data_IF_030102500399
#
_entry.id   IF_030102500399
#
_cell.length_a   1.000
_cell.length_b   1.000
_cell.length_c   1.000
_cell.angle_alpha   90.00
_cell.angle_beta   90.00
_cell.angle_gamma   90.00
#
_symmetry.space_group_name_H-M   'P 1'
#
loop_
_entity.id
_entity.type
_entity.pdbx_description
1 polymer ?
#
# COMPACT_ATOMS: atom_id res chain seq x y z
N UNK A 1 24.33 -0.11 25.64
CA UNK A 1 24.13 0.21 23.99
C UNK A 1 24.30 -1.17 23.23
N UNK A 2 25.63 -1.58 23.55
CA UNK A 2 26.38 -2.72 22.64
C UNK A 2 25.27 -4.29 23.03
N UNK A 3 24.82 -4.32 24.42
CA UNK A 3 24.45 -5.50 24.84
C UNK A 3 23.13 -6.01 24.71
N UNK A 4 22.32 -4.71 24.00
CA UNK A 4 20.97 -4.63 23.50
C UNK A 4 21.08 -5.06 22.10
N UNK A 5 22.02 -4.60 21.33
CA UNK A 5 22.26 -4.86 20.02
C UNK A 5 22.68 -6.50 19.54
N UNK A 6 23.34 -7.19 20.57
CA UNK A 6 23.88 -8.41 20.58
C UNK A 6 22.48 -9.64 20.84
N UNK A 7 21.58 -9.08 21.64
CA UNK A 7 20.26 -9.83 22.16
C UNK A 7 19.37 -9.36 20.65
N UNK A 8 19.45 -8.34 20.04
CA UNK A 8 18.66 -8.21 18.70
C UNK A 8 19.48 -9.50 17.77
N UNK A 9 20.59 -9.21 17.30
CA UNK A 9 21.20 -10.33 16.40
C UNK A 9 21.06 -11.71 16.72
N UNK A 10 20.68 -11.96 18.05
CA UNK A 10 20.74 -13.44 18.35
C UNK A 10 19.37 -13.57 18.45
N UNK A 11 18.31 -13.29 18.05
CA UNK A 11 17.05 -13.05 17.60
C UNK A 11 16.73 -13.37 16.42
N UNK A 12 17.85 -12.90 15.48
CA UNK A 12 18.00 -13.05 14.08
C UNK A 12 19.03 -14.30 13.84
N UNK A 13 19.17 -14.94 14.79
CA UNK A 13 19.83 -15.97 14.78
C UNK A 13 21.45 -15.79 14.43
N UNK A 14 21.77 -14.29 14.31
CA UNK A 14 23.31 -14.00 13.97
C UNK A 14 24.28 -14.28 14.94
N UNK A 15 25.44 -14.42 14.83
CA UNK A 15 26.80 -13.91 15.32
C UNK A 15 26.52 -12.27 15.84
N UNK A 16 27.44 -12.24 17.05
CA UNK A 16 27.28 -10.93 17.62
C UNK A 16 28.45 -9.24 16.67
N UNK A 17 28.77 -10.36 15.92
CA UNK A 17 30.02 -9.69 14.80
C UNK A 17 29.28 -9.33 13.15
N UNK A 18 27.46 -9.88 13.39
CA UNK A 18 27.36 -10.27 12.10
C UNK A 18 27.01 -8.65 11.31
N UNK A 19 27.19 -8.51 10.07
CA UNK A 19 26.93 -7.52 8.95
C UNK A 19 25.67 -7.04 8.96
N UNK A 20 25.90 -5.89 8.03
CA UNK A 20 24.23 -5.37 7.87
C UNK A 20 23.79 -5.91 6.77
N UNK A 21 23.92 -6.77 5.50
CA UNK A 21 23.82 -7.68 4.83
C UNK A 21 23.45 -8.90 5.19
N UNK A 22 24.33 -9.73 6.35
CA UNK A 22 23.74 -10.81 6.64
C UNK A 22 22.34 -10.64 7.72
N UNK A 23 22.26 -9.66 8.33
CA UNK A 23 20.81 -8.51 9.30
C UNK A 23 19.83 -8.68 8.23
N UNK A 24 20.20 -8.27 7.12
CA UNK A 24 18.85 -7.78 6.11
C UNK A 24 18.26 -9.57 5.40
N UNK A 25 19.49 -10.44 5.01
CA UNK A 25 19.55 -11.78 4.63
C UNK A 25 18.60 -12.71 5.95
N UNK A 26 19.45 -12.61 7.16
CA UNK A 26 18.08 -13.55 7.83
C UNK A 26 17.06 -13.05 8.39
N UNK A 27 17.06 -11.60 8.37
CA UNK A 27 15.79 -11.25 8.53
C UNK A 27 14.34 -11.46 7.32
N UNK A 28 15.06 -11.26 6.07
CA UNK A 28 14.08 -12.01 4.75
C UNK A 28 13.97 -13.12 4.72
N UNK A 29 14.84 -14.55 5.55
CA UNK A 29 14.47 -15.90 5.77
C UNK A 29 13.17 -16.02 6.74
N UNK A 30 14.00 -15.60 8.20
CA UNK A 30 12.48 -15.37 9.25
C UNK A 30 11.90 -15.00 8.96
N UNK A 31 11.30 -14.13 8.28
CA UNK A 31 9.90 -13.15 8.15
C UNK A 31 9.35 -14.01 7.46
N UNK A 32 9.44 -14.89 6.19
CA UNK A 32 9.07 -15.76 4.98
C UNK A 32 8.94 -16.83 5.85
N UNK A 33 9.57 -17.57 6.86
CA UNK A 33 9.64 -19.05 7.65
C UNK A 33 8.46 -18.71 8.69
N UNK A 34 8.17 -17.61 8.93
CA UNK A 34 7.41 -16.84 10.49
C UNK A 34 5.69 -16.32 9.81
N UNK A 35 5.97 -16.01 8.58
CA UNK A 35 4.63 -14.79 7.80
C UNK A 35 3.32 -15.76 8.41
N UNK A 36 2.62 -14.94 8.36
CA UNK A 36 0.73 -15.51 9.20
C UNK A 36 0.59 -15.91 8.28
N UNK A 37 0.97 -15.43 6.76
CA UNK A 37 0.34 -16.28 5.61
C UNK A 37 0.45 -17.82 5.17
N UNK A 38 1.53 -17.91 5.91
CA UNK A 38 2.24 -19.18 5.72
C UNK A 38 1.82 -20.18 6.83
N UNK A 39 1.78 -19.73 7.70
CA UNK A 39 1.73 -20.36 9.22
C UNK A 39 0.07 -19.47 10.06
N UNK A 40 -0.91 -19.76 9.23
CA UNK A 40 -1.97 -18.88 9.52
C UNK A 40 -2.88 -19.43 11.13
N UNK A 41 -3.05 -18.54 11.78
CA UNK A 41 -3.74 -19.58 13.35
C UNK A 41 -2.33 -19.94 13.86
N UNK A 42 -1.37 -20.16 13.96
CA UNK A 42 0.19 -20.36 14.54
C UNK A 42 0.31 -18.98 15.39
N UNK A 43 0.04 -19.20 17.01
CA UNK A 43 0.52 -18.38 17.90
C UNK A 43 1.96 -18.13 17.69
N UNK A 44 2.53 -19.38 17.95
CA UNK A 44 4.04 -19.15 17.83
C UNK A 44 4.49 -18.68 17.13
N UNK A 45 4.59 -18.92 15.60
CA UNK A 45 4.89 -18.06 14.43
C UNK A 45 4.70 -16.90 14.16
N UNK A 46 3.42 -15.93 15.00
CA UNK A 46 3.29 -15.08 14.98
C UNK A 46 4.04 -14.01 16.01
N UNK A 47 4.21 -14.58 17.76
CA UNK A 47 5.27 -13.85 18.49
C UNK A 47 6.67 -13.98 17.86
N UNK A 48 7.30 -14.82 16.75
CA UNK A 48 8.72 -15.48 16.34
C UNK A 48 8.17 -14.16 15.33
N UNK A 49 7.47 -13.60 14.61
CA UNK A 49 7.15 -13.09 14.13
C UNK A 49 7.73 -11.42 14.16
N UNK A 50 6.88 -11.49 15.12
CA UNK A 50 6.66 -9.59 15.78
C UNK A 50 7.87 -9.38 16.54
N UNK A 51 8.79 -10.15 17.12
CA UNK A 51 10.37 -10.32 17.50
C UNK A 51 11.24 -10.11 16.42
N UNK A 52 11.30 -10.82 15.79
CA UNK A 52 11.76 -10.92 14.41
C UNK A 52 11.86 -9.36 13.41
N UNK A 53 10.47 -8.92 13.43
CA UNK A 53 10.61 -7.54 12.63
C UNK A 53 10.68 -6.64 13.68
N UNK A 54 10.94 -6.66 15.12
CA UNK A 54 11.44 -5.57 16.08
C UNK A 54 13.10 -5.97 16.15
N UNK A 55 13.75 -6.77 16.52
CA UNK A 55 14.89 -6.80 16.60
C UNK A 55 15.56 -6.10 14.65
N UNK A 56 14.87 -6.47 14.01
CA UNK A 56 15.74 -5.64 12.91
C UNK A 56 15.50 -4.25 12.62
N UNK A 57 14.12 -4.01 13.16
CA UNK A 57 14.29 -2.34 13.56
C UNK A 57 15.37 -1.42 14.28
N UNK A 58 15.55 -2.20 15.51
CA UNK A 58 16.36 -2.05 16.39
C UNK A 58 18.43 -1.88 15.54
N UNK A 59 18.00 -2.64 14.70
CA UNK A 59 19.50 -3.27 13.97
C UNK A 59 19.67 -2.08 13.12
N UNK A 60 18.42 -1.63 12.08
CA UNK A 60 18.59 -0.70 10.99
C UNK A 60 19.00 0.45 12.03
N UNK A 61 18.25 0.71 13.12
CA UNK A 61 18.06 1.84 13.60
C UNK A 61 19.54 2.69 14.20
N UNK A 62 20.50 1.33 14.62
CA UNK A 62 21.46 1.55 15.52
C UNK A 62 22.83 1.08 14.93
N UNK A 63 22.84 0.31 13.32
CA UNK A 63 23.75 0.38 12.63
C UNK A 63 24.38 1.45 11.73
N UNK A 64 25.05 2.17 11.69
CA UNK A 64 25.52 3.31 10.27
C UNK A 64 25.55 2.87 9.37
N UNK A 65 24.11 2.63 8.28
CA UNK A 65 24.40 2.49 6.65
C UNK A 65 25.62 3.14 5.91
N UNK A 66 26.67 2.51 6.09
CA UNK A 66 27.80 3.21 5.96
C UNK A 66 28.07 2.81 3.95
N UNK A 67 26.73 1.71 3.34
CA UNK A 67 26.76 1.83 2.12
C UNK A 67 25.43 2.35 1.18
N UNK A 68 25.27 3.83 1.71
CA UNK A 68 24.32 3.98 1.22
C UNK A 68 24.50 5.93 1.19
N UNK A 69 25.52 6.46 0.54
CA UNK A 69 26.07 7.43 0.10
C UNK A 69 25.36 7.31 -1.47
N UNK A 70 24.92 7.26 -2.12
CA UNK A 70 24.59 6.71 -3.72
C UNK A 70 23.06 7.27 -3.66
N UNK A 71 22.50 6.77 -2.79
CA UNK A 71 20.70 7.20 -2.99
C UNK A 71 19.67 7.45 -1.75
N UNK A 72 20.47 9.02 -1.73
CA UNK A 72 19.40 10.03 -1.07
C UNK A 72 20.35 11.64 -0.69
N UNK A 73 20.60 12.53 -1.32
CA UNK A 73 20.17 13.59 -1.29
C UNK A 73 20.62 14.44 -2.61
N UNK A 74 19.72 14.87 -3.34
CA UNK A 74 19.87 15.96 -4.10
C UNK A 74 18.57 16.46 -4.74
N UNK A 75 17.56 17.52 -4.27
CA UNK A 75 16.26 18.08 -5.03
C UNK A 75 17.05 19.35 -5.65
N UNK A 76 17.34 19.56 -6.75
CA UNK A 76 16.99 20.69 -7.14
C UNK A 76 18.16 21.21 -8.72
N UNK A 77 17.46 21.41 -10.13
CA UNK A 77 17.90 21.77 -11.16
C UNK A 77 18.87 22.99 -10.94
N UNK A 78 19.65 23.64 -12.08
CA UNK A 78 19.58 24.20 -13.44
C UNK A 78 20.23 24.02 -14.69
N UNK A 79 19.41 23.62 -15.57
CA UNK A 79 19.88 24.03 -17.02
C UNK A 79 20.49 24.53 -17.72
N UNK A 80 21.17 23.40 -18.72
CA UNK A 80 21.48 23.67 -19.88
C UNK A 80 21.29 22.40 -21.14
N UNK A 81 20.12 22.61 -21.86
CA UNK A 81 20.65 21.91 -23.11
C UNK A 81 20.28 20.28 -23.55
N UNK A 82 19.19 20.15 -24.10
CA UNK A 82 18.21 19.16 -24.57
C UNK A 82 18.78 18.93 -26.43
N UNK A 83 18.91 17.63 -26.78
CA UNK A 83 17.02 16.26 -26.31
C UNK A 83 17.53 15.12 -26.67
N UNK A 84 17.30 14.37 -26.30
CA UNK A 84 16.68 12.67 -26.88
C UNK A 84 15.31 12.61 -25.65
N UNK A 85 14.08 12.52 -26.46
CA UNK A 85 12.80 12.52 -25.86
C UNK A 85 12.35 11.05 -25.53
N UNK A 86 12.66 10.24 -24.59
CA UNK A 86 11.70 9.32 -24.14
C UNK A 86 11.02 9.90 -22.65
N UNK A 87 9.67 9.89 -23.14
CA UNK A 87 8.72 10.61 -22.49
C UNK A 87 8.51 9.31 -21.02
N UNK A 88 8.38 10.08 -19.86
CA UNK A 88 8.76 9.27 -18.56
C UNK A 88 7.05 9.77 -17.99
N UNK A 89 6.58 9.10 -18.02
CA UNK A 89 5.03 8.85 -17.22
C UNK A 89 5.65 9.12 -15.54
N UNK A 90 4.18 10.00 -14.87
CA UNK A 90 4.62 10.02 -13.42
C UNK A 90 4.55 8.45 -12.33
N UNK A 91 5.31 8.54 -11.05
CA UNK A 91 5.13 7.23 -10.90
C UNK A 91 4.06 7.37 -9.48
N UNK A 92 3.15 6.15 -9.24
CA UNK A 92 2.15 5.98 -7.91
C UNK A 92 2.94 5.27 -7.00
N UNK A 93 2.61 4.92 -5.69
CA UNK A 93 3.37 4.42 -4.80
C UNK A 93 3.85 2.65 -4.69
N UNK A 94 4.71 2.37 -4.00
CA UNK A 94 5.26 0.85 -4.24
C UNK A 94 4.30 -0.17 -3.56
N UNK A 95 3.29 -1.14 -4.04
CA UNK A 95 2.58 -1.77 -3.85
C UNK A 95 3.83 -3.48 -4.26
N UNK A 96 4.06 -4.39 -3.15
CA UNK A 96 4.99 -5.27 -3.24
C UNK A 96 3.81 -6.21 -3.42
N UNK A 97 3.67 -6.43 -4.95
CA UNK A 97 3.33 -7.86 -6.00
C UNK A 97 4.32 -9.03 -5.71
N UNK A 98 3.03 -9.77 -5.35
CA UNK A 98 4.20 -11.22 -6.04
C UNK A 98 3.53 -11.25 -7.57
N UNK A 99 4.52 -11.76 -8.14
CA UNK A 99 4.29 -12.12 -9.66
C UNK A 99 4.31 -13.71 -10.04
N UNK A 100 3.07 -13.49 -10.41
CA UNK A 100 2.33 -14.72 -11.16
C UNK A 100 3.19 -15.05 -12.41
N UNK A 101 3.60 -16.43 -12.02
CA UNK A 101 5.04 -16.73 -12.78
C UNK A 101 4.16 -17.31 -14.41
N UNK A 102 2.73 -17.35 -14.62
CA UNK A 102 2.51 -17.73 -15.89
C UNK A 102 1.49 -17.03 -16.96
N UNK A 103 2.14 -15.45 -17.04
CA UNK A 103 1.10 -14.74 -17.56
C UNK A 103 1.96 -14.52 -19.11
N UNK A 104 0.92 -14.62 -20.18
CA UNK A 104 1.85 -14.41 -21.32
C UNK A 104 2.39 -13.04 -21.48
N UNK A 105 3.43 -12.95 -22.70
CA UNK A 105 3.96 -11.29 -22.92
C UNK A 105 3.06 -10.16 -23.22
N UNK A 106 1.64 -11.02 -24.14
CA UNK A 106 0.22 -9.77 -24.25
C UNK A 106 -0.25 -9.68 -23.36
N UNK A 107 -0.41 -10.40 -22.01
CA UNK A 107 -1.26 -10.31 -21.00
C UNK A 107 -0.36 -9.24 -19.88
N UNK A 108 1.16 -9.22 -20.08
CA UNK A 108 2.01 -8.25 -19.47
C UNK A 108 1.33 -6.65 -20.16
N UNK A 109 1.87 -7.16 -21.27
CA UNK A 109 1.47 -5.59 -21.97
C UNK A 109 0.22 -4.90 -21.67
N UNK A 110 -0.97 -6.21 -21.73
CA UNK A 110 -2.28 -5.38 -21.65
C UNK A 110 -2.34 -4.73 -20.27
N UNK A 111 -1.99 -5.61 -19.22
CA UNK A 111 -1.23 -5.09 -17.91
C UNK A 111 -0.63 -3.53 -17.79
N UNK A 112 0.24 -3.31 -18.59
CA UNK A 112 1.16 -2.74 -18.49
C UNK A 112 0.25 -1.48 -19.16
N UNK A 113 -0.24 -0.91 -20.02
CA UNK A 113 -1.07 -0.25 -20.76
C UNK A 113 -2.63 0.04 -19.94
N UNK A 114 -2.80 -0.88 -19.35
CA UNK A 114 -3.92 -0.94 -18.08
C UNK A 114 -3.83 0.51 -17.35
N UNK A 115 -2.74 -0.75 -15.97
CA UNK A 115 -2.10 0.75 -15.43
C UNK A 115 -1.99 2.10 -15.60
N UNK A 116 -1.27 1.79 -17.28
CA UNK A 116 -0.84 3.70 -17.46
C UNK A 116 -1.62 3.95 -17.11
N UNK A 117 -2.71 3.96 -18.03
CA UNK A 117 -4.23 4.88 -18.37
C UNK A 117 -4.99 4.52 -16.62
N UNK A 118 -4.95 3.97 -16.54
CA UNK A 118 -5.48 4.07 -14.26
C UNK A 118 -4.79 5.28 -14.20
N UNK A 119 -3.44 5.34 -14.38
CA UNK A 119 -2.83 6.38 -13.40
C UNK A 119 -3.31 7.71 -14.12
N UNK A 120 -3.50 8.10 -14.85
CA UNK A 120 -4.11 9.38 -15.77
C UNK A 120 -5.58 9.38 -15.65
N UNK A 121 -6.39 8.39 -15.71
CA UNK A 121 -7.84 8.65 -15.18
C UNK A 121 -7.84 8.65 -13.62
N UNK A 122 -7.29 8.46 -12.49
CA UNK A 122 -6.47 8.56 -11.07
C UNK A 122 -6.21 10.13 -11.30
N UNK A 123 -5.29 11.15 -12.22
CA UNK A 123 -4.66 12.02 -11.88
C UNK A 123 -5.84 12.97 -12.24
N UNK A 124 -6.67 12.61 -13.27
CA UNK A 124 -8.05 13.42 -14.19
C UNK A 124 -9.25 12.95 -13.11
N UNK A 125 -8.90 12.34 -12.09
CA UNK A 125 -10.56 12.40 -11.12
C UNK A 125 -11.58 11.64 -12.09
N UNK A 126 -11.24 11.28 -13.56
CA UNK A 126 -12.33 10.43 -14.49
C UNK A 126 -12.44 9.04 -13.42
N UNK A 127 -12.88 9.14 -12.17
CA UNK A 127 -13.23 7.55 -11.53
C UNK A 127 -14.42 6.89 -12.25
N UNK A 128 -15.20 7.12 -13.27
CA UNK A 128 -16.07 6.25 -13.72
C UNK A 128 -15.46 5.65 -14.82
N UNK A 129 -14.79 6.02 -15.95
CA UNK A 129 -13.92 6.00 -16.18
C UNK A 129 -12.68 4.63 -15.92
N UNK A 130 -12.42 5.12 -14.68
CA UNK A 130 -11.08 4.07 -14.27
C UNK A 130 -12.04 2.79 -13.75
N UNK A 131 -12.89 2.82 -13.45
CA UNK A 131 -13.66 1.61 -12.91
C UNK A 131 -14.15 0.67 -14.05
N UNK A 132 -14.85 1.60 -14.87
CA UNK A 132 -14.60 0.78 -16.33
C UNK A 132 -13.68 0.27 -16.76
N UNK A 133 -12.74 0.81 -16.67
CA UNK A 133 -10.93 0.23 -17.16
C UNK A 133 -10.99 -1.19 -16.50
N UNK A 134 -10.81 -0.94 -14.99
CA UNK A 134 -9.85 -1.99 -14.22
C UNK A 134 -11.17 -3.07 -14.61
N UNK A 135 -12.27 -3.07 -14.26
CA UNK A 135 -13.82 -4.34 -14.21
C UNK A 135 -13.20 -5.13 -15.77
N UNK A 136 -12.79 -3.99 -16.44
CA UNK A 136 -12.16 -4.66 -18.45
C UNK A 136 -11.54 -5.26 -17.97
N UNK A 137 -9.86 -5.30 -17.33
CA UNK A 137 -8.88 -6.13 -17.25
C UNK A 137 -9.47 -6.87 -16.43
N UNK A 138 -9.83 -6.86 -15.16
CA UNK A 138 -10.15 -7.69 -14.44
C UNK A 138 -10.75 -9.13 -14.98
N UNK A 139 -11.88 -9.30 -15.27
CA UNK A 139 -12.46 -9.73 -16.59
C UNK A 139 -11.84 -10.47 -18.14
N UNK A 140 -10.58 -9.83 -18.04
CA UNK A 140 -9.41 -10.52 -19.06
C UNK A 140 -8.54 -11.57 -17.98
N UNK A 141 -8.29 -10.81 -16.97
CA UNK A 141 -7.52 -11.57 -16.21
C UNK A 141 -7.83 -11.53 -14.75
N UNK A 142 -8.75 -12.53 -14.58
CA UNK A 142 -9.18 -13.03 -13.54
C UNK A 142 -8.80 -13.52 -12.19
N UNK A 143 -7.41 -13.98 -12.61
CA UNK A 143 -6.66 -15.17 -11.13
C UNK A 143 -5.68 -13.98 -11.17
N UNK A 144 -5.18 -12.90 -11.41
CA UNK A 144 -4.28 -11.97 -11.39
C UNK A 144 -4.51 -11.03 -10.37
N UNK A 145 -3.91 -10.87 -8.99
CA UNK A 145 -3.80 -10.58 -8.08
C UNK A 145 -3.80 -9.18 -7.56
N UNK A 146 -3.09 -8.54 -9.08
CA UNK A 146 -2.20 -7.12 -9.08
C UNK A 146 -3.42 -6.56 -9.71
N UNK A 147 -4.34 -7.19 -10.54
CA UNK A 147 -5.24 -6.18 -11.52
C UNK A 147 -6.60 -6.10 -9.99
N UNK A 148 -6.66 -7.20 -9.49
CA UNK A 148 -7.81 -7.46 -8.39
C UNK A 148 -7.38 -6.08 -7.30
N UNK A 149 -6.49 -5.95 -7.13
CA UNK A 149 -5.79 -4.59 -6.45
C UNK A 149 -5.83 -3.63 -6.51
N UNK A 150 -5.52 -3.77 -8.04
CA UNK A 150 -6.09 -1.96 -8.98
C UNK A 150 -7.45 -1.38 -8.69
N UNK A 151 -8.47 -2.77 -8.82
CA UNK A 151 -9.77 -3.06 -8.47
C UNK A 151 -9.80 -1.93 -7.20
N UNK A 152 -9.49 -2.11 -6.32
CA UNK A 152 -9.73 -2.23 -4.99
C UNK A 152 -9.12 -0.95 -4.64
N UNK A 153 -8.57 -0.61 -5.23
CA UNK A 153 -7.73 1.30 -5.21
C UNK A 153 -8.77 2.04 -5.85
N UNK A 154 -9.39 1.61 -7.01
CA UNK A 154 -10.11 2.42 -7.38
C UNK A 154 -11.44 2.80 -7.20
N UNK A 155 -11.85 1.58 -6.42
CA UNK A 155 -12.97 1.68 -5.70
C UNK A 155 -13.07 2.79 -4.33
N UNK A 156 -11.62 2.76 -3.62
CA UNK A 156 -11.28 2.90 -2.51
C UNK A 156 -11.24 4.80 -3.09
N UNK A 157 -10.39 5.08 -4.33
CA UNK A 157 -9.96 6.02 -4.14
C UNK A 157 -11.35 6.56 -4.72
N UNK A 158 -12.49 6.03 -5.26
CA UNK A 158 -13.84 6.73 -6.11
C UNK A 158 -14.49 6.74 -4.62
N UNK A 159 -14.33 6.24 -3.94
CA UNK A 159 -15.08 6.86 -1.95
C UNK A 159 -14.68 7.91 -1.54
N UNK A 160 -13.06 7.83 -1.41
CA UNK A 160 -12.59 9.30 -1.28
C UNK A 160 -13.10 10.63 -1.81
N UNK A 161 -12.99 10.21 -3.17
CA UNK A 161 -14.26 11.62 -3.85
C UNK A 161 -15.16 11.84 -3.50
N UNK A 162 -15.98 10.79 -3.48
CA UNK A 162 -17.27 11.03 -2.61
C UNK A 162 -17.35 11.12 -1.51
N UNK A 163 -16.74 11.19 -0.36
CA UNK A 163 -16.66 11.56 0.68
C UNK A 163 -16.38 12.87 0.73
N UNK A 164 -15.67 13.41 -0.01
CA UNK A 164 -14.99 15.04 -0.22
C UNK A 164 -16.55 15.80 -0.61
N UNK A 165 -17.78 15.09 -1.85
CA UNK A 165 -18.68 15.61 -1.91
C UNK A 165 -19.81 15.56 -1.30
N UNK A 166 -19.82 14.97 -0.13
CA UNK A 166 -20.89 14.59 0.43
C UNK A 166 -21.44 13.16 0.15
N UNK A 167 -21.31 12.56 -0.65
CA UNK A 167 -22.44 11.26 -0.89
C UNK A 167 -21.64 10.18 -0.11
N UNK A 168 -21.61 10.60 1.13
CA UNK A 168 -21.10 9.07 1.68
C UNK A 168 -21.95 7.68 1.68
N UNK A 169 -23.34 7.84 1.20
CA UNK A 169 -24.14 6.25 1.25
C UNK A 169 -23.31 5.40 -0.20
N UNK A 170 -22.92 6.71 -0.74
CA UNK A 170 -22.55 5.83 -2.37
C UNK A 170 -20.96 5.64 -1.82
N UNK A 171 -20.09 6.52 -0.84
CA UNK A 171 -18.98 6.17 -0.62
C UNK A 171 -19.22 4.96 0.04
N UNK A 172 -19.79 4.52 1.62
CA UNK A 172 -20.04 3.72 2.15
C UNK A 172 -19.88 2.18 1.00
N UNK A 173 -20.77 2.29 -0.36
CA UNK A 173 -20.67 1.21 -0.73
C UNK A 173 -19.89 0.86 -1.62
N UNK A 174 -19.16 1.65 -2.42
CA UNK A 174 -17.49 1.42 -2.93
C UNK A 174 -16.78 1.08 -1.87
N UNK A 175 -16.05 1.39 -1.02
CA UNK A 175 -15.85 0.96 0.29
C UNK A 175 -15.70 -1.02 0.59
N UNK A 176 -17.25 -1.01 0.94
CA UNK A 176 -17.35 -2.48 0.49
C UNK A 176 -17.19 -3.08 -0.53
N UNK A 177 -17.34 -2.92 -1.49
CA UNK A 177 -16.70 -3.41 -2.58
C UNK A 177 -15.23 -3.86 -2.43
N UNK A 178 -14.57 -2.59 -2.39
CA UNK A 178 -13.11 -2.34 -2.00
C UNK A 178 -12.40 -3.21 -1.40
N UNK A 179 -13.57 -3.89 -0.39
CA UNK A 179 -12.97 -4.75 0.80
C UNK A 179 -13.12 -6.14 0.33
N UNK A 180 -14.41 -6.40 -0.62
CA UNK A 180 -14.54 -7.88 -0.96
C UNK A 180 -13.67 -8.03 -2.04
N UNK A 181 -13.13 -7.47 -2.75
CA UNK A 181 -12.34 -7.48 -3.96
C UNK A 181 -10.40 -7.94 -3.49
N UNK A 182 -10.35 -7.46 -2.20
CA UNK A 182 -8.96 -7.89 -1.66
C UNK A 182 -8.97 -7.67 -0.60
N UNK A 183 -9.70 -9.25 0.11
CA UNK A 183 -9.48 -9.59 1.58
C UNK A 183 -8.61 -9.52 2.30
N UNK A 184 -7.70 -9.85 1.90
CA UNK A 184 -6.47 -9.87 2.58
C UNK A 184 -5.37 -9.38 2.75
N UNK A 185 -5.35 -7.94 2.02
CA UNK A 185 -4.62 -6.68 1.80
C UNK A 185 -4.68 -5.94 3.04
N UNK A 186 -4.32 -6.38 3.80
CA UNK A 186 -4.23 -5.42 5.53
C UNK A 186 -4.08 -4.27 5.55
N UNK A 187 -3.74 -3.32 4.63
CA UNK A 187 -2.66 -2.12 4.54
C UNK A 187 -4.37 -1.63 3.87
N UNK A 188 -4.91 -2.34 2.71
CA UNK A 188 -6.30 -1.57 2.18
C UNK A 188 -7.10 -1.91 3.39
N UNK A 189 -7.53 -2.79 4.11
CA UNK A 189 -8.21 -2.82 5.57
C UNK A 189 -7.77 -1.96 6.29
N UNK A 190 -6.89 -1.55 6.82
CA UNK A 190 -6.43 0.01 7.74
C UNK A 190 -7.20 1.11 6.71
N UNK A 191 -6.79 1.43 6.06
CA UNK A 191 -7.16 2.65 4.65
C UNK A 191 -8.63 2.75 5.30
N UNK A 192 -9.33 2.06 4.31
CA UNK A 192 -10.64 2.01 4.33
C UNK A 192 -11.28 2.29 5.71
N UNK A 193 -10.95 1.10 6.89
CA UNK A 193 -11.41 1.75 8.29
C UNK A 193 -11.26 3.03 8.22
N UNK A 194 -10.23 3.78 8.27
CA UNK A 194 -10.00 5.53 8.33
C UNK A 194 -11.31 6.14 7.54
N UNK A 195 -11.66 5.25 6.10
CA UNK A 195 -12.31 6.28 5.75
C UNK A 195 -13.76 6.50 5.85
N UNK A 196 -14.22 4.69 6.42
CA UNK A 196 -15.37 4.32 7.43
C UNK A 196 -15.51 5.78 8.50
N UNK A 197 -14.71 5.43 9.43
CA UNK A 197 -14.21 6.60 10.59
C UNK A 197 -14.86 8.11 10.14
N UNK A 198 -14.14 8.69 8.90
CA UNK A 198 -14.40 9.85 8.67
C UNK A 198 -15.63 10.28 8.05
N UNK A 199 -16.31 8.97 7.12
CA UNK A 199 -17.88 9.25 7.21
C UNK A 199 -18.61 9.41 8.28
N UNK A 200 -18.41 8.49 8.80
CA UNK A 200 -19.74 8.67 10.55
C UNK A 200 -19.15 9.99 11.16
N UNK A 201 -17.70 10.22 11.35
CA UNK A 201 -17.96 11.74 11.79
C UNK A 201 -18.48 12.82 11.01
N UNK A 202 -18.38 12.77 9.77
CA UNK A 202 -19.26 14.11 8.91
C UNK A 202 -20.35 13.69 9.07
N UNK A 203 -21.03 12.30 8.67
CA UNK A 203 -22.63 12.30 9.23
C UNK A 203 -23.07 13.07 10.81
N UNK A 204 -22.37 12.93 11.23
CA UNK A 204 -22.42 13.30 12.94
C UNK A 204 -22.38 15.19 12.63
N UNK A 205 -21.25 15.58 12.48
CA UNK A 205 -21.32 16.97 11.87
C UNK A 205 -22.61 17.40 11.43
N UNK A 206 -23.25 16.76 10.56
CA UNK A 206 -24.10 17.43 9.46
C UNK A 206 -25.58 16.81 10.13
N UNK A 207 -25.43 16.40 11.09
CA UNK A 207 -26.91 16.35 11.83
C UNK A 207 -26.72 17.38 13.32
N UNK A 208 -25.84 17.32 13.61
CA UNK A 208 -25.51 18.38 14.94
C UNK A 208 -25.90 20.05 14.11
N UNK A 209 -25.48 20.31 13.31
CA UNK A 209 -25.58 21.62 12.31
C UNK A 209 -26.98 21.99 12.07
N UNK A 210 -27.62 21.03 11.78
CA UNK A 210 -29.71 20.90 11.22
C UNK A 210 -30.36 20.78 12.62
N UNK A 211 -29.46 20.38 13.68
CA UNK A 211 -30.56 20.46 14.93
C UNK A 211 -30.38 21.60 15.53
N UNK A 212 -28.87 22.51 15.53
CA UNK A 212 -28.96 23.71 15.84
C UNK A 212 -29.54 25.10 15.04
N UNK A 213 -29.24 24.83 13.90
CA UNK A 213 -30.44 25.50 13.23
C UNK A 213 -32.36 25.67 13.36
N UNK A 214 -32.48 24.36 13.72
CA UNK A 214 -33.74 24.13 14.14
C UNK A 214 -34.28 25.23 15.76
N UNK A 215 -33.20 25.10 16.12
CA UNK A 215 -33.46 25.01 17.96
C UNK A 215 -33.07 26.71 17.71
N UNK A 216 -32.78 27.48 16.70
CA UNK A 216 -32.54 29.09 16.88
C UNK A 216 -33.69 29.54 15.86
N UNK A 217 -34.43 29.18 15.41
CA UNK A 217 -35.67 29.77 14.90
C UNK A 217 -36.82 29.37 15.53
N UNK A 218 -37.02 29.33 16.61
CA UNK A 218 -37.93 29.01 17.28
C UNK A 218 -38.21 29.65 18.55
#
# INVERSE_FOLDING_TARGET
MQRQLVSELRVLGLRPNATFEEVKVSYRRLARRYHPDVNPGDRDAEEKFIRITQAYQCLVDALPTRITAEHKAATEEPSRSRPTVTITRPQTPKVTVEVNPNLSPEEHALKQRGFEQLQVLFRTQRFPRAIALVDGLAQRLPRDPEVRQWQAIAYQRWARYLIRYGHYEKARRALKKALRLDPHNKSLWKEVSRDFQRIEHQIQQQQASTSASMSSSG
#
